data_IF_568627243537
#
_entry.id   IF_568627243537
#
_cell.length_a   1.000
_cell.length_b   1.000
_cell.length_c   1.000
_cell.angle_alpha   90.00
_cell.angle_beta   90.00
_cell.angle_gamma   90.00
#
_symmetry.space_group_name_H-M   'P 1'
#
loop_
_entity.id
_entity.type
_entity.pdbx_description
1 polymer ?
#
# COMPACT_ATOMS: atom_id res chain seq x y z
N UNK A 1 20.10 13.48 23.04
CA UNK A 1 18.69 13.03 22.64
C UNK A 1 18.38 12.50 21.33
N UNK A 2 19.62 12.25 20.73
CA UNK A 2 19.88 12.49 18.96
C UNK A 2 19.99 10.55 18.86
N UNK A 3 19.62 9.79 19.54
CA UNK A 3 19.82 8.18 19.39
C UNK A 3 18.58 7.45 18.93
N UNK A 4 17.59 8.37 19.43
CA UNK A 4 16.06 8.08 19.75
C UNK A 4 15.39 7.93 18.34
N UNK A 5 15.81 8.68 17.64
CA UNK A 5 15.04 8.92 16.15
C UNK A 5 15.52 7.72 15.41
N UNK A 6 16.48 7.25 15.42
CA UNK A 6 16.71 5.93 14.20
C UNK A 6 16.38 5.14 14.63
N UNK A 7 16.22 4.62 16.32
CA UNK A 7 15.85 3.44 16.47
C UNK A 7 14.00 3.33 16.85
N UNK A 8 13.73 4.47 16.81
CA UNK A 8 12.30 4.69 16.21
C UNK A 8 11.66 4.42 14.58
N UNK A 9 12.68 4.55 13.73
CA UNK A 9 12.40 4.45 12.07
C UNK A 9 12.73 2.99 12.15
N UNK A 10 13.51 2.35 12.97
CA UNK A 10 13.82 1.06 12.34
C UNK A 10 12.73 0.21 13.26
N UNK A 11 12.13 0.35 14.62
CA UNK A 11 10.84 0.01 15.11
C UNK A 11 9.44 -0.11 13.87
N UNK A 12 9.32 1.00 14.07
CA UNK A 12 8.13 1.24 12.39
C UNK A 12 8.30 0.31 11.25
N UNK A 13 9.48 0.25 10.61
CA UNK A 13 10.01 -0.29 9.21
C UNK A 13 9.68 -1.77 9.94
N UNK A 14 9.88 -2.32 10.89
CA UNK A 14 9.97 -3.18 11.43
C UNK A 14 8.31 -3.89 11.43
N UNK A 15 7.93 -3.11 12.17
CA UNK A 15 6.48 -2.71 12.27
C UNK A 15 5.61 -3.01 11.08
N UNK A 16 6.25 -2.80 10.25
CA UNK A 16 5.33 -2.63 8.71
C UNK A 16 5.77 -4.23 7.85
N UNK A 17 6.98 -3.95 8.11
CA UNK A 17 7.73 -5.69 7.23
C UNK A 17 6.18 -7.01 8.16
N UNK A 18 5.86 -6.92 9.83
CA UNK A 18 5.26 -7.74 10.33
C UNK A 18 3.80 -7.69 9.58
N UNK A 19 3.20 -6.84 9.62
CA UNK A 19 2.08 -6.12 8.78
C UNK A 19 1.86 -6.92 7.09
N UNK A 20 2.94 -6.30 6.90
CA UNK A 20 3.83 -6.78 5.41
C UNK A 20 3.24 -8.66 5.14
N UNK A 21 4.29 -9.25 6.19
CA UNK A 21 3.95 -10.75 5.77
C UNK A 21 2.47 -11.11 6.69
N UNK A 22 2.37 -10.99 7.36
CA UNK A 22 0.62 -10.87 8.01
C UNK A 22 -0.41 -11.12 6.47
N UNK A 23 -0.66 -10.10 5.96
CA UNK A 23 -1.52 -9.25 4.94
C UNK A 23 -1.05 -10.53 3.75
N UNK A 24 0.22 -10.14 3.37
CA UNK A 24 0.45 -12.01 2.59
C UNK A 24 0.02 -13.01 2.27
N UNK A 25 0.64 -13.98 3.89
CA UNK A 25 -0.07 -14.54 4.47
C UNK A 25 -1.88 -15.02 4.09
N UNK A 26 -2.52 -14.02 4.48
CA UNK A 26 -4.10 -13.40 4.71
C UNK A 26 -4.39 -13.62 2.89
N UNK A 27 -3.49 -12.81 2.11
CA UNK A 27 -3.94 -12.92 0.95
C UNK A 27 -4.02 -14.02 0.17
N UNK A 28 -2.57 -14.89 0.44
CA UNK A 28 -2.25 -16.29 -0.45
C UNK A 28 -3.79 -17.08 0.25
N UNK A 29 -3.99 -16.92 1.45
CA UNK A 29 -5.33 -17.65 2.13
C UNK A 29 -6.05 -17.69 1.46
N UNK A 30 -6.90 -16.27 1.16
CA UNK A 30 -8.30 -16.09 0.49
C UNK A 30 -8.16 -16.27 -1.13
N UNK A 31 -7.25 -16.37 -1.81
CA UNK A 31 -6.36 -16.94 -3.23
C UNK A 31 -7.01 -18.53 -3.14
N UNK A 32 -6.39 -19.33 -1.85
CA UNK A 32 -6.22 -20.92 -1.86
C UNK A 32 -8.26 -20.92 -1.59
N UNK A 33 -8.77 -19.87 -0.80
CA UNK A 33 -10.59 -20.65 -0.63
C UNK A 33 -11.09 -20.16 -1.58
N UNK A 34 -10.90 -19.13 -2.45
CA UNK A 34 -11.71 -18.51 -3.48
C UNK A 34 -11.44 -18.36 -4.67
N UNK A 35 -10.27 -19.17 -5.55
CA UNK A 35 -9.51 -19.37 -6.52
C UNK A 35 -9.13 -18.45 -7.30
N UNK A 36 -9.55 -18.54 -8.66
CA UNK A 36 -8.39 -17.40 -9.78
C UNK A 36 -9.29 -16.02 -9.51
N UNK A 37 -10.89 -15.76 -9.47
CA UNK A 37 -10.80 -14.52 -9.25
C UNK A 37 -10.31 -13.92 -7.94
N UNK A 38 -10.12 -14.52 -7.09
CA UNK A 38 -9.07 -13.78 -5.91
C UNK A 38 -7.70 -13.54 -6.33
N UNK A 39 -7.17 -14.52 -7.05
CA UNK A 39 -5.63 -14.34 -7.33
C UNK A 39 -5.42 -13.17 -8.60
N UNK A 40 -6.49 -12.98 -9.63
CA UNK A 40 -6.49 -11.96 -10.48
C UNK A 40 -6.66 -10.31 -9.53
N UNK A 41 -7.72 -10.67 -9.11
CA UNK A 41 -8.15 -9.50 -7.74
C UNK A 41 -6.32 -8.96 -7.41
N UNK A 42 -5.69 -10.04 -6.54
CA UNK A 42 -4.47 -9.65 -5.40
C UNK A 42 -3.75 -9.18 -6.48
N UNK A 43 -3.42 -9.87 -7.45
CA UNK A 43 -2.56 -9.13 -8.51
C UNK A 43 -2.80 -8.09 -9.50
N UNK A 44 -4.06 -7.82 -9.91
CA UNK A 44 -4.18 -6.33 -10.01
C UNK A 44 -4.16 -5.40 -9.26
N UNK A 45 -4.72 -5.28 -7.77
CA UNK A 45 -4.60 -4.54 -6.89
C UNK A 45 -3.22 -3.77 -6.52
N UNK A 46 -2.30 -5.32 -6.13
CA UNK A 46 -1.07 -4.96 -5.85
C UNK A 46 -0.25 -3.52 -6.78
N UNK A 47 -0.99 -3.64 -7.84
CA UNK A 47 -0.42 -2.98 -9.27
C UNK A 47 -1.11 -1.41 -9.27
N UNK A 48 -2.08 -1.33 -9.23
CA UNK A 48 -3.05 -0.13 -9.12
C UNK A 48 -2.12 0.89 -8.57
N UNK A 49 -1.66 0.83 -7.08
CA UNK A 49 -1.38 2.45 -6.98
C UNK A 49 -0.15 2.94 -7.00
N UNK A 50 0.44 2.13 -7.95
CA UNK A 50 1.69 2.44 -8.67
C UNK A 50 1.27 3.19 -9.64
N UNK A 51 0.51 2.81 -10.23
CA UNK A 51 -0.41 3.25 -11.99
C UNK A 51 -0.18 4.93 -11.74
N UNK A 52 -0.54 5.41 -10.67
CA UNK A 52 -0.98 6.60 -10.11
C UNK A 52 0.89 7.58 -10.72
N UNK A 53 1.60 6.95 -10.85
CA UNK A 53 3.43 7.23 -11.21
C UNK A 53 3.39 7.25 -12.84
N UNK A 54 2.57 6.84 -13.19
CA UNK A 54 2.65 7.22 -14.91
C UNK A 54 2.04 8.40 -15.18
N UNK A 55 1.12 9.26 -14.22
CA UNK A 55 0.78 10.45 -14.47
C UNK A 55 1.91 11.51 -14.64
N UNK A 56 1.51 12.09 -15.78
CA UNK A 56 2.84 13.08 -16.02
C UNK A 56 4.63 12.60 -15.97
N UNK A 57 4.58 11.01 -16.38
CA UNK A 57 5.85 10.88 -15.79
C UNK A 57 7.10 11.40 -16.91
N UNK A 58 7.11 11.78 -18.09
CA UNK A 58 7.71 12.98 -18.65
C UNK A 58 8.47 13.80 -17.69
N UNK A 59 8.00 14.33 -17.02
CA UNK A 59 8.23 15.41 -15.85
C UNK A 59 8.90 15.27 -14.99
N UNK A 60 8.85 14.14 -14.20
CA UNK A 60 9.61 13.15 -13.12
C UNK A 60 10.72 12.96 -13.78
N UNK A 61 12.17 12.48 -12.65
CA UNK A 61 13.02 12.54 -12.94
C UNK A 61 13.85 12.38 -11.61
N UNK A 62 15.18 11.89 -11.45
CA UNK A 62 16.33 12.03 -10.46
C UNK A 62 15.54 11.27 -9.18
N UNK A 63 15.11 10.66 -9.13
CA UNK A 63 14.34 9.57 -8.08
C UNK A 63 12.62 10.58 -7.39
N UNK A 64 12.31 12.03 -8.10
CA UNK A 64 11.42 12.64 -7.63
C UNK A 64 9.86 11.98 -8.77
N UNK A 65 9.25 12.52 -8.05
CA UNK A 65 7.55 11.79 -8.80
C UNK A 65 7.44 13.54 -9.52
N UNK A 66 6.78 13.25 -10.51
CA UNK A 66 5.88 14.82 -11.57
C UNK A 66 4.93 14.95 -10.53
N UNK A 67 5.05 16.21 -10.17
CA UNK A 67 4.18 17.28 -9.05
C UNK A 67 2.77 16.99 -9.45
N UNK A 68 2.52 16.55 -10.72
CA UNK A 68 1.34 15.95 -11.03
C UNK A 68 0.30 15.15 -10.46
N UNK A 69 1.30 13.61 -10.29
CA UNK A 69 0.86 12.19 -9.80
C UNK A 69 1.28 12.00 -8.26
N UNK A 70 1.64 13.47 -7.74
CA UNK A 70 2.01 13.43 -6.10
C UNK A 70 0.56 13.23 -5.72
N UNK A 71 -0.57 13.98 -5.83
CA UNK A 71 -2.04 14.05 -4.75
C UNK A 71 -2.10 12.67 -4.96
N UNK A 72 -2.34 11.88 -6.51
CA UNK A 72 -2.73 10.37 -6.77
C UNK A 72 -2.20 8.88 -5.70
N UNK A 73 -0.67 9.58 -6.09
CA UNK A 73 0.13 8.44 -5.11
C UNK A 73 -0.18 8.87 -3.91
N UNK A 74 0.24 9.75 -3.61
CA UNK A 74 -0.51 9.92 -1.98
C UNK A 74 -1.98 9.11 -1.41
N UNK A 75 -2.95 9.59 -2.16
CA UNK A 75 -4.34 9.31 -2.05
C UNK A 75 -4.01 7.62 -1.92
N UNK A 76 -3.24 6.92 -3.00
CA UNK A 76 -2.81 5.35 -3.27
C UNK A 76 -2.08 4.69 -1.87
N UNK A 77 -1.49 5.59 -1.77
CA UNK A 77 -0.20 5.21 -0.13
C UNK A 77 -0.84 5.64 1.27
N UNK A 78 -2.27 5.93 1.45
CA UNK A 78 -2.67 6.21 2.54
C UNK A 78 -2.72 4.62 2.96
N UNK A 79 -2.50 3.86 4.22
CA UNK A 79 -2.89 2.68 4.70
C UNK A 79 -4.57 3.05 5.09
N UNK A 80 -5.27 3.81 5.46
CA UNK A 80 -5.88 4.02 6.05
C UNK A 80 -7.39 3.52 5.20
N UNK A 81 -7.73 3.78 3.90
CA UNK A 81 -8.25 3.75 2.73
C UNK A 81 -8.66 2.28 2.69
N UNK A 82 -7.58 1.58 2.11
CA UNK A 82 -7.99 -0.03 2.09
C UNK A 82 -7.80 -0.65 3.62
N UNK A 83 -7.80 -0.24 5.08
CA UNK A 83 -7.75 -0.50 6.36
C UNK A 83 -9.86 -0.40 6.14
N UNK A 84 -10.35 0.92 5.89
CA UNK A 84 -11.73 0.93 5.90
C UNK A 84 -12.34 0.07 5.07
N UNK A 85 -11.87 -0.15 4.00
CA UNK A 85 -12.10 -1.20 3.02
C UNK A 85 -12.31 -2.56 3.82
N UNK A 86 -11.02 -2.92 4.63
CA UNK A 86 -11.27 -4.24 5.53
C UNK A 86 -12.22 -4.41 7.02
N UNK A 87 -12.25 -3.48 7.23
CA UNK A 87 -13.32 -2.84 8.15
C UNK A 87 -14.84 -2.93 7.91
N UNK A 88 -15.08 -2.36 6.87
CA UNK A 88 -16.10 -2.01 6.35
C UNK A 88 -16.87 -3.38 5.34
N UNK A 89 -16.00 -4.39 5.11
CA UNK A 89 -16.56 -5.86 4.36
C UNK A 89 -16.74 -6.67 5.64
N UNK A 90 -15.72 -6.54 7.00
CA UNK A 90 -15.99 -7.56 7.91
C UNK A 90 -16.80 -7.37 8.88
N UNK A 91 -17.67 -6.11 9.10
CA UNK A 91 -18.32 -5.88 9.22
C UNK A 91 -19.85 -5.56 9.02
N UNK A 92 -19.64 -5.28 7.74
CA UNK A 92 -20.96 -4.95 6.98
C UNK A 92 -21.62 -6.03 6.24
N UNK A 93 -22.73 -5.98 5.70
CA UNK A 93 -23.58 -6.99 4.95
C UNK A 93 -22.76 -7.12 3.30
N UNK A 94 -21.95 -6.92 3.24
CA UNK A 94 -21.48 -7.23 1.59
C UNK A 94 -20.39 -8.49 2.04
N UNK A 95 -21.24 -9.42 0.50
CA UNK A 95 -20.36 -10.42 0.34
C UNK A 95 -19.70 -10.15 -0.90
N UNK A 96 -18.58 -10.17 -0.95
CA UNK A 96 -18.27 -9.83 -2.16
C UNK A 96 -16.82 -9.93 -2.11
N UNK A 97 -16.03 -11.40 -1.93
CA UNK A 97 -14.45 -11.29 -1.97
C UNK A 97 -13.84 -10.98 -2.47
N UNK A 98 -13.76 -9.94 -4.27
CA UNK A 98 -12.86 -9.67 -4.70
C UNK A 98 -12.63 -8.85 -4.12
N UNK A 99 -14.11 -7.71 -3.34
CA UNK A 99 -13.58 -6.26 -2.71
C UNK A 99 -12.54 -6.87 -1.01
N UNK A 100 -12.68 -7.93 -0.36
CA UNK A 100 -11.79 -7.65 0.76
C UNK A 100 -10.11 -8.25 0.22
N UNK A 101 -10.46 -8.76 -0.84
CA UNK A 101 -8.77 -9.46 -1.24
C UNK A 101 -8.66 -8.12 -1.43
N UNK A 102 -8.94 -7.08 -2.87
CA UNK A 102 -8.55 -5.81 -3.19
C UNK A 102 -7.95 -4.96 -1.73
N UNK A 103 -8.23 -4.68 -0.60
CA UNK A 103 -8.52 -4.25 0.32
C UNK A 103 -7.51 -5.26 1.14
N UNK A 104 -6.95 -6.44 1.16
CA UNK A 104 -6.39 -7.02 1.63
C UNK A 104 -4.32 -6.53 0.42
N UNK A 105 -4.75 -6.57 -0.52
CA UNK A 105 -3.86 -6.90 -1.33
C UNK A 105 -3.23 -5.30 -1.73
N UNK A 106 -4.51 -4.03 -1.54
CA UNK A 106 -3.99 -2.81 -1.28
C UNK A 106 -3.09 -2.07 -0.02
N UNK A 107 -3.66 -2.58 1.08
CA UNK A 107 -2.49 -2.49 2.09
C UNK A 107 -1.57 -3.31 2.67
N UNK A 108 -1.38 -4.52 1.71
CA UNK A 108 -0.30 -4.99 1.58
C UNK A 108 0.98 -4.25 0.51
N UNK A 109 0.43 -3.98 -0.60
CA UNK A 109 1.67 -2.68 -1.37
C UNK A 109 1.97 -1.68 -0.16
N UNK A 110 0.87 -0.50 0.02
CA UNK A 110 1.62 -0.12 1.57
C UNK A 110 2.17 -0.29 2.78
N UNK A 111 1.94 -1.44 3.13
CA UNK A 111 2.36 -2.21 3.95
C UNK A 111 4.20 -2.45 3.82
N UNK A 112 4.01 -2.93 2.41
CA UNK A 112 5.71 -3.32 1.86
C UNK A 112 6.56 -2.25 1.46
N UNK A 113 5.67 -1.24 1.19
CA UNK A 113 6.46 0.44 0.56
C UNK A 113 7.44 0.76 2.09
N UNK A 114 5.76 0.33 3.17
CA UNK A 114 6.67 1.36 4.41
C UNK A 114 7.94 0.65 5.11
N UNK A 115 7.72 -0.82 5.18
CA UNK A 115 8.92 -1.69 5.27
C UNK A 115 10.22 -1.68 4.74
N UNK A 116 10.00 -1.36 3.41
CA UNK A 116 11.42 -0.65 2.74
C UNK A 116 12.05 0.59 2.92
N UNK A 117 11.11 1.52 3.13
CA UNK A 117 11.51 2.88 3.49
C UNK A 117 10.70 3.94 2.97
N UNK A 118 9.82 3.21 1.90
CA UNK A 118 9.13 4.27 1.01
C UNK A 118 7.91 5.19 1.87
N UNK A 119 7.57 5.83 1.43
CA UNK A 119 6.47 7.19 2.18
C UNK A 119 5.89 8.13 1.20
N UNK A 120 4.89 9.08 1.61
CA UNK A 120 4.33 9.76 0.72
C UNK A 120 5.47 10.69 0.18
N UNK A 121 5.09 11.55 -0.74
CA UNK A 121 6.14 12.34 -1.71
C UNK A 121 5.25 13.97 -0.95
N UNK A 122 6.37 14.57 -1.32
CA UNK A 122 6.00 15.48 -1.16
C UNK A 122 5.49 16.84 -2.24
N UNK A 123 5.00 18.32 -2.12
CA UNK A 123 4.42 18.81 -3.57
C UNK A 123 5.26 18.74 -4.54
N UNK A 124 6.24 18.94 -4.25
CA UNK A 124 7.48 18.72 -5.59
C UNK A 124 8.22 17.56 -5.92
N UNK A 125 6.99 16.57 -5.63
CA UNK A 125 7.78 15.15 -5.96
C UNK A 125 8.72 14.34 -4.80
N UNK A 126 9.55 15.21 -3.98
CA UNK A 126 10.88 14.86 -3.35
C UNK A 126 10.04 13.62 -2.20
N UNK A 127 10.69 12.73 -1.76
CA UNK A 127 10.47 11.57 -0.94
C UNK A 127 10.58 12.24 0.45
N UNK A 128 8.95 12.52 1.07
CA UNK A 128 9.40 12.70 2.85
C UNK A 128 10.56 11.87 3.29
N UNK A 129 11.43 12.33 4.19
CA UNK A 129 12.49 11.94 4.34
C UNK A 129 12.06 11.82 6.41
#
# INVERSE_FOLDING_TARGET
MAVAAPARNVAARVAWAALALFLLAFTVLEVVNHGVPALVTAIAVVIVPDLTMFIGAREGGNGRLSPKAVPYYNFMHRPWIPLVILVGYSFGPIDFVPLFVAGLAWLLHVAADRAFGYGLRNPDGSRDV
#
